data_IF_878367867729
#
_entry.id   IF_878367867729
#
_cell.length_a   1.000
_cell.length_b   1.000
_cell.length_c   1.000
_cell.angle_alpha   90.00
_cell.angle_beta   90.00
_cell.angle_gamma   90.00
#
_symmetry.space_group_name_H-M   'P 1'
#
loop_
_entity.id
_entity.type
_entity.pdbx_description
1 polymer ?
#
# COMPACT_ATOMS: atom_id res chain seq x y z
N UNK A 1 -17.54 17.77 -17.02
CA UNK A 1 -17.70 16.93 -16.09
C UNK A 1 -16.38 16.91 -15.35
N UNK A 2 -15.90 17.20 -14.38
CA UNK A 2 -15.15 17.23 -13.24
C UNK A 2 -14.16 15.98 -13.86
N UNK A 3 -12.97 15.62 -13.78
CA UNK A 3 -12.46 14.04 -13.72
C UNK A 3 -12.06 13.54 -12.57
N UNK A 4 -13.06 12.75 -11.89
CA UNK A 4 -12.37 12.55 -10.36
C UNK A 4 -11.31 12.37 -10.49
N UNK A 5 -10.82 13.06 -9.39
CA UNK A 5 -8.87 12.87 -9.31
C UNK A 5 -8.63 11.88 -8.92
N UNK A 6 -7.39 10.86 -9.30
CA UNK A 6 -7.47 9.67 -8.60
C UNK A 6 -6.49 9.82 -7.41
N UNK A 7 -6.95 8.83 -5.90
CA UNK A 7 -6.46 8.58 -4.99
C UNK A 7 -5.17 7.90 -5.36
N UNK A 8 -4.42 7.95 -4.23
CA UNK A 8 -3.37 6.75 -4.26
C UNK A 8 -2.44 6.62 -2.99
N UNK A 9 -2.53 5.11 -2.67
CA UNK A 9 -1.49 4.93 -1.79
C UNK A 9 -0.30 4.48 -2.39
N UNK A 10 0.99 4.24 -1.41
CA UNK A 10 2.19 3.61 -2.12
C UNK A 10 2.57 2.28 -1.07
N UNK A 11 3.15 1.31 -1.70
CA UNK A 11 3.28 -0.12 -1.28
C UNK A 11 4.75 0.16 -0.05
N UNK A 12 4.72 -0.88 1.10
CA UNK A 12 6.10 -0.59 1.72
C UNK A 12 7.22 -0.98 1.00
N UNK A 13 7.28 -1.91 -0.01
CA UNK A 13 8.86 -1.78 -0.67
C UNK A 13 9.41 -0.46 -0.98
N UNK A 14 8.35 0.22 -1.85
CA UNK A 14 8.94 1.80 -2.65
C UNK A 14 9.41 2.63 -0.82
N UNK A 15 9.19 2.87 0.30
CA UNK A 15 9.29 3.43 1.07
C UNK A 15 10.36 2.79 1.59
N UNK A 16 10.87 1.42 1.53
CA UNK A 16 11.68 0.86 1.74
C UNK A 16 13.32 1.32 1.23
N UNK A 17 13.06 0.69 -0.25
CA UNK A 17 13.70 1.56 -1.23
C UNK A 17 14.12 2.89 -1.17
N UNK A 18 13.20 3.97 -1.13
CA UNK A 18 13.74 5.32 -1.07
C UNK A 18 14.83 5.48 0.22
N UNK A 19 14.50 4.97 1.71
CA UNK A 19 15.38 4.97 2.57
C UNK A 19 16.76 4.52 2.38
N UNK A 20 16.94 3.45 1.25
CA UNK A 20 18.49 2.79 0.92
C UNK A 20 19.18 3.70 -0.13
N UNK A 21 18.55 4.40 -0.95
CA UNK A 21 18.66 5.04 -2.09
C UNK A 21 18.28 6.68 -2.10
N UNK A 22 19.21 7.03 -2.60
CA UNK A 22 19.11 8.16 -3.14
C UNK A 22 18.16 9.10 -3.87
N UNK A 23 18.23 7.95 -5.47
CA UNK A 23 17.49 8.18 -6.60
C UNK A 23 16.02 7.68 -6.62
N UNK A 24 16.06 6.78 -5.43
CA UNK A 24 14.57 6.35 -5.26
C UNK A 24 13.80 7.44 -4.23
N UNK A 25 14.54 7.73 -3.31
CA UNK A 25 14.34 9.24 -2.88
C UNK A 25 13.55 10.16 -3.61
N UNK A 26 14.05 10.92 -4.69
CA UNK A 26 14.09 11.13 -5.04
C UNK A 26 12.85 11.06 -5.98
N UNK A 27 12.78 10.66 -6.62
CA UNK A 27 11.39 9.87 -7.31
C UNK A 27 10.34 9.68 -6.29
N UNK A 28 10.48 9.16 -5.36
CA UNK A 28 9.07 9.27 -4.10
C UNK A 28 9.10 10.91 -3.97
N UNK A 29 9.54 11.81 -3.73
CA UNK A 29 9.47 12.57 -3.45
C UNK A 29 8.86 14.18 -4.89
N UNK A 30 8.81 13.37 -5.97
CA UNK A 30 8.67 13.92 -7.05
C UNK A 30 7.09 13.62 -6.82
N UNK A 31 6.95 12.07 -6.80
CA UNK A 31 5.70 11.63 -6.58
C UNK A 31 4.88 12.21 -5.59
N UNK A 32 4.96 12.82 -4.39
CA UNK A 32 4.64 13.20 -3.24
C UNK A 32 3.97 14.60 -3.29
N UNK A 33 5.03 15.76 -4.36
CA UNK A 33 4.89 16.85 -4.56
C UNK A 33 3.61 16.98 -5.57
N UNK A 34 3.46 15.99 -6.85
CA UNK A 34 2.49 16.05 -7.56
C UNK A 34 1.32 15.31 -7.73
N UNK A 35 1.19 14.58 -6.14
CA UNK A 35 0.21 14.17 -5.89
C UNK A 35 -0.48 13.88 -4.51
N UNK A 36 0.32 15.17 -3.71
CA UNK A 36 0.22 14.95 -2.27
C UNK A 36 -1.38 15.13 -1.77
N UNK A 37 -2.33 16.06 -2.36
CA UNK A 37 -3.40 16.41 -1.99
C UNK A 37 -4.54 15.05 -2.14
N UNK A 38 -3.93 14.29 -2.93
CA UNK A 38 -4.73 12.51 -3.48
C UNK A 38 -3.98 11.71 -3.10
N UNK A 39 -2.90 11.76 -2.52
CA UNK A 39 -2.04 10.43 -1.78
C UNK A 39 -2.48 10.05 -0.25
N UNK A 40 -2.53 8.75 0.09
CA UNK A 40 -3.01 8.42 1.64
C UNK A 40 -1.41 7.58 2.05
N UNK A 41 -1.53 7.59 3.11
CA UNK A 41 -0.64 6.39 4.23
C UNK A 41 -1.29 5.44 4.51
N UNK A 42 -1.23 4.08 3.91
CA UNK A 42 -2.11 2.81 4.71
C UNK A 42 -1.28 2.83 6.14
N UNK A 43 -2.44 2.29 7.25
CA UNK A 43 -1.87 1.68 8.10
C UNK A 43 -1.49 0.34 8.20
N UNK A 44 -1.98 -0.06 7.34
CA UNK A 44 -0.83 -1.68 7.17
C UNK A 44 0.45 -1.45 6.61
N UNK A 45 1.00 -0.62 5.62
CA UNK A 45 2.45 0.31 5.80
C UNK A 45 2.96 0.57 6.85
N UNK A 46 2.26 1.24 7.28
CA UNK A 46 2.51 1.76 8.70
C UNK A 46 2.99 0.33 9.38
N UNK A 47 2.66 -0.36 9.78
CA UNK A 47 2.53 -1.22 10.75
C UNK A 47 4.34 -2.54 10.32
N UNK A 48 3.98 -2.20 8.75
CA UNK A 48 5.06 -3.23 8.17
C UNK A 48 6.26 -2.05 8.38
N UNK A 49 6.43 -0.88 8.46
CA UNK A 49 7.83 -0.13 8.53
C UNK A 49 8.11 -0.23 9.49
N UNK A 50 6.88 -0.14 10.78
CA UNK A 50 7.75 0.19 12.00
C UNK A 50 8.25 -1.41 12.91
N UNK A 51 7.21 -2.13 12.00
CA UNK A 51 7.75 -4.06 12.45
C UNK A 51 9.53 -3.89 11.64
N UNK A 52 9.97 -3.74 10.90
CA UNK A 52 11.03 -3.65 10.28
C UNK A 52 11.97 -2.85 10.93
N UNK A 53 11.58 -1.34 12.02
CA UNK A 53 12.55 -0.52 12.44
C UNK A 53 13.44 -1.56 13.59
N UNK A 54 14.79 -1.83 13.44
CA UNK A 54 15.37 -2.13 14.26
C UNK A 54 15.81 -1.40 15.50
N UNK A 55 15.66 -0.40 16.27
CA UNK A 55 16.29 0.50 17.03
C UNK A 55 15.00 1.45 16.89
N UNK A 56 15.05 2.22 18.22
CA UNK A 56 13.93 3.04 18.37
C UNK A 56 14.41 4.43 17.57
N UNK A 57 15.56 4.91 17.19
CA UNK A 57 15.92 5.60 16.48
C UNK A 57 15.29 5.69 14.99
N UNK A 58 15.03 4.65 14.13
CA UNK A 58 14.65 4.50 13.53
C UNK A 58 13.01 4.59 13.07
N UNK A 59 12.59 3.79 14.27
CA UNK A 59 11.03 4.50 14.28
C UNK A 59 11.10 5.77 14.48
N UNK A 60 11.62 6.36 15.31
CA UNK A 60 11.22 8.35 14.59
C UNK A 60 11.61 8.29 13.63
N UNK A 61 12.43 7.89 12.97
CA UNK A 61 12.71 8.25 11.80
C UNK A 61 11.29 8.56 10.66
N UNK A 62 11.32 7.00 10.66
CA UNK A 62 9.64 6.55 10.02
C UNK A 62 8.52 7.76 10.28
N UNK A 63 8.33 8.31 11.65
CA UNK A 63 7.53 8.77 12.37
C UNK A 63 7.56 10.43 12.14
N UNK A 64 8.73 10.91 12.12
CA UNK A 64 8.81 12.70 11.71
C UNK A 64 9.28 12.73 10.03
N UNK A 65 9.60 11.67 9.09
CA UNK A 65 9.79 11.57 7.62
C UNK A 65 8.55 11.33 6.78
N UNK A 66 7.84 10.13 7.43
CA UNK A 66 6.72 9.55 6.36
C UNK A 66 5.66 9.81 7.10
N UNK A 67 5.65 9.13 8.22
CA UNK A 67 4.11 9.13 9.08
C UNK A 67 3.49 10.49 9.43
N UNK A 68 4.21 11.57 9.67
CA UNK A 68 3.61 12.79 10.22
C UNK A 68 3.28 13.91 8.96
N UNK A 69 3.00 13.78 8.03
CA UNK A 69 2.76 14.91 7.20
C UNK A 69 1.48 14.15 6.95
N UNK A 70 1.10 13.00 6.63
CA UNK A 70 0.18 12.28 6.30
C UNK A 70 -0.66 12.42 7.57
N UNK A 71 -0.46 12.39 8.59
CA UNK A 71 -1.43 12.22 10.01
C UNK A 71 -2.03 13.46 10.36
N UNK A 72 -0.72 14.72 9.82
CA UNK A 72 -1.34 15.80 10.22
C UNK A 72 -2.47 16.49 9.21
N UNK A 73 -2.53 16.04 7.62
CA UNK A 73 -3.03 15.91 6.78
C UNK A 73 -4.87 15.28 6.80
N UNK A 74 -4.45 14.44 7.55
CA UNK A 74 -5.58 13.46 7.67
C UNK A 74 -5.39 12.19 6.81
N UNK A 75 -4.87 12.11 6.25
CA UNK A 75 -4.51 11.68 4.66
C UNK A 75 -4.30 9.83 5.22
N UNK A 76 -5.10 9.52 6.14
CA UNK A 76 -4.51 8.10 6.62
C UNK A 76 -5.97 6.99 5.55
N UNK A 77 -5.35 6.00 5.41
CA UNK A 77 -6.26 4.69 5.16
C UNK A 77 -5.86 3.79 5.75
N UNK A 78 -7.21 3.17 7.10
CA UNK A 78 -7.30 2.34 7.58
C UNK A 78 -8.14 1.34 7.08
N UNK A 79 -8.05 0.10 6.96
CA UNK A 79 -9.24 -0.93 7.11
C UNK A 79 -10.05 -1.13 7.89
N UNK A 80 -11.08 -0.64 7.40
CA UNK A 80 -12.77 -0.86 8.03
C UNK A 80 -13.00 -2.68 8.45
N UNK A 81 -14.07 -2.77 9.06
CA UNK A 81 -14.33 -4.38 9.67
C UNK A 81 -14.74 -4.76 8.06
N UNK A 82 -15.24 -4.50 7.51
CA UNK A 82 -15.68 -4.80 5.81
C UNK A 82 -14.38 -5.59 5.18
N UNK A 83 -13.61 -4.45 5.17
CA UNK A 83 -11.96 -4.96 4.83
C UNK A 83 -11.58 -6.08 5.15
N UNK A 84 -11.20 -6.28 6.15
CA UNK A 84 -10.93 -6.91 6.96
C UNK A 84 -11.52 -7.83 6.42
N UNK A 85 -12.87 -8.74 6.72
CA UNK A 85 -13.48 -9.80 6.82
C UNK A 85 -13.12 -9.85 5.03
N UNK A 86 -13.32 -9.37 4.14
CA UNK A 86 -13.08 -9.89 2.96
C UNK A 86 -11.65 -10.43 2.50
N UNK A 87 -10.43 -9.84 2.76
CA UNK A 87 -9.47 -10.07 3.01
C UNK A 87 -9.43 -11.96 3.53
N UNK A 88 -10.15 -11.66 4.79
CA UNK A 88 -10.38 -13.51 5.33
C UNK A 88 -10.91 -13.99 4.17
N UNK A 89 -11.85 -13.79 3.04
CA UNK A 89 -12.51 -14.31 2.39
C UNK A 89 -11.55 -14.89 1.07
N UNK A 90 -10.97 -13.64 0.80
CA UNK A 90 -10.03 -14.09 -0.32
C UNK A 90 -8.96 -15.26 0.04
N UNK A 91 -8.50 -15.04 1.16
CA UNK A 91 -7.42 -15.68 1.73
C UNK A 91 -8.30 -17.48 1.43
N UNK A 92 -9.08 -17.67 2.43
CA UNK A 92 -10.25 -18.56 1.93
C UNK A 92 -10.54 -19.50 0.60
N UNK A 93 -10.69 -17.93 -0.10
CA UNK A 93 -10.75 -18.83 -1.69
C UNK A 93 -9.53 -19.21 -1.91
N UNK A 94 -7.97 -18.48 -2.06
CA UNK A 94 -7.06 -19.14 -2.45
C UNK A 94 -6.77 -20.44 -1.90
N UNK A 95 -6.70 -20.77 -0.78
CA UNK A 95 -6.93 -22.07 -0.34
C UNK A 95 -7.66 -23.13 -0.92
N UNK A 96 -9.13 -22.97 -1.01
CA UNK A 96 -9.63 -23.80 -1.65
C UNK A 96 -9.52 -24.00 -3.52
N UNK A 97 -9.20 -22.45 -4.20
CA UNK A 97 -9.18 -22.80 -5.31
C UNK A 97 -7.20 -23.06 -5.97
N UNK A 98 -6.37 -22.59 -5.36
CA UNK A 98 -5.38 -22.61 -5.69
C UNK A 98 -4.44 -23.44 -4.51
N UNK A 99 -4.83 -24.18 -3.34
CA UNK A 99 -3.72 -24.88 -2.57
C UNK A 99 -3.36 -23.83 -1.36
N UNK A 100 -3.55 -22.87 -1.24
CA UNK A 100 -2.59 -21.46 -0.41
C UNK A 100 -2.75 -22.24 0.73
N UNK A 101 -1.18 -22.65 1.52
CA UNK A 101 -1.56 -23.02 2.44
C UNK A 101 -1.10 -21.89 3.69
N UNK A 102 -2.09 -21.25 4.58
CA UNK A 102 -2.13 -20.06 5.47
C UNK A 102 -1.04 -20.10 6.67
N UNK A 103 -0.71 -21.72 6.82
CA UNK A 103 0.28 -21.69 8.01
C UNK A 103 1.47 -21.60 7.12
N UNK A 104 2.11 -21.96 5.97
CA UNK A 104 3.22 -21.03 5.17
C UNK A 104 3.33 -20.11 4.45
N UNK A 105 1.87 -19.49 4.84
CA UNK A 105 2.11 -18.39 3.66
C UNK A 105 2.71 -16.99 5.03
N UNK A 106 3.18 -16.19 3.68
CA UNK A 106 4.52 -15.28 4.86
C UNK A 106 3.46 -14.54 4.87
N UNK A 107 3.68 -13.01 6.35
CA UNK A 107 2.73 -12.16 6.70
C UNK A 107 2.56 -10.97 5.95
N UNK A 108 3.38 -11.10 4.88
CA UNK A 108 3.52 -9.91 3.54
C UNK A 108 2.94 -10.34 2.89
N UNK A 109 2.31 -11.46 2.65
CA UNK A 109 1.43 -11.44 1.64
C UNK A 109 -0.18 -11.58 1.88
N UNK A 110 -0.65 -11.84 3.72
CA UNK A 110 -1.64 -11.41 4.39
C UNK A 110 -1.47 -10.24 4.54
N UNK A 111 -0.84 -9.41 4.54
CA UNK A 111 -0.86 -7.53 4.67
C UNK A 111 -0.77 -7.35 3.43
N UNK A 112 -0.67 -7.77 2.26
CA UNK A 112 -0.90 -7.35 1.10
C UNK A 112 -2.60 -7.36 0.48
N UNK A 113 -3.16 -8.86 1.24
CA UNK A 113 -4.57 -8.58 0.88
C UNK A 113 -5.31 -7.96 1.69
N UNK A 114 -4.77 -7.46 2.68
CA UNK A 114 -5.46 -6.28 3.59
C UNK A 114 -5.55 -5.19 3.16
N UNK A 115 -4.06 -4.55 2.43
CA UNK A 115 -3.47 -3.55 1.92
C UNK A 115 -4.68 -3.17 0.71
N UNK A 116 -4.82 -4.38 -0.32
CA UNK A 116 -5.83 -4.60 -1.23
C UNK A 116 -7.13 -4.11 -1.48
N UNK A 117 -8.01 -5.15 -0.24
CA UNK A 117 -9.13 -4.68 0.33
C UNK A 117 -9.47 -3.61 1.20
N UNK A 118 -8.61 -2.78 1.34
CA UNK A 118 -8.50 -1.19 1.91
C UNK A 118 -8.69 -0.39 0.59
N UNK A 119 -7.86 -0.53 -0.20
CA UNK A 119 -7.83 -0.12 -1.33
C UNK A 119 -8.94 0.19 -2.10
N UNK A 120 -9.57 -1.13 -2.01
CA UNK A 120 -10.39 -1.11 -3.04
C UNK A 120 -12.26 -0.72 -1.95
N UNK A 121 -11.87 -0.63 -0.88
CA UNK A 121 -13.03 -0.21 -0.59
C UNK A 121 -13.16 1.19 0.04
N UNK A 122 -11.79 1.58 -0.41
CA UNK A 122 -12.03 3.06 -0.52
C UNK A 122 -11.59 3.73 -1.72
N UNK A 123 -11.50 2.95 -2.66
CA UNK A 123 -11.64 3.89 -3.83
C UNK A 123 -9.80 4.35 -4.58
N UNK A 124 -8.45 3.59 -3.65
CA UNK A 124 -7.80 4.35 -4.40
C UNK A 124 -6.59 3.11 -4.83
N UNK A 125 -6.01 3.77 -5.77
CA UNK A 125 -5.05 2.76 -6.77
C UNK A 125 -3.74 2.97 -5.81
N UNK A 126 -3.23 1.40 -5.28
CA UNK A 126 -2.24 0.81 -5.13
C UNK A 126 -1.09 1.33 -6.08
N UNK A 127 -0.09 2.05 -5.99
CA UNK A 127 1.13 2.12 -6.59
C UNK A 127 2.36 1.00 -6.03
N UNK A 128 2.78 0.00 -6.10
CA UNK A 128 3.53 -1.30 -6.44
C UNK A 128 4.58 -1.70 -7.34
N UNK A 129 5.54 -2.55 -6.94
CA UNK A 129 6.05 -3.35 -7.69
C UNK A 129 5.85 -4.46 -7.34
N UNK A 130 5.27 -5.16 -6.42
CA UNK A 130 5.06 -6.42 -6.17
C UNK A 130 3.60 -7.05 -7.35
N UNK A 131 3.98 -6.94 -8.43
CA UNK A 131 2.71 -7.44 -9.48
C UNK A 131 2.15 -8.51 -9.43
N UNK A 132 3.31 -9.95 -8.62
CA UNK A 132 2.94 -11.06 -8.90
C UNK A 132 1.81 -11.24 -7.76
N UNK A 133 2.33 -10.91 -6.66
CA UNK A 133 1.12 -10.86 -5.45
C UNK A 133 -0.72 -10.36 -5.71
N UNK A 134 -0.29 -9.18 -6.31
CA UNK A 134 -1.32 -8.13 -6.52
C UNK A 134 -2.26 -8.83 -7.55
N UNK A 135 -1.47 -9.16 -9.10
CA UNK A 135 -2.28 -10.22 -9.37
C UNK A 135 -2.78 -10.96 -9.56
N UNK A 136 -2.23 -12.01 -8.35
CA UNK A 136 -2.41 -13.07 -7.75
C UNK A 136 -4.39 -12.37 -7.25
N UNK A 137 -4.38 -11.60 -6.05
CA UNK A 137 -4.88 -11.22 -5.50
C UNK A 137 -6.41 -10.64 -6.72
N UNK A 138 -6.16 -9.91 -7.50
CA UNK A 138 -6.67 -9.34 -8.74
C UNK A 138 -7.57 -10.17 -8.93
N UNK A 139 -7.34 -11.42 -9.20
CA UNK A 139 -8.08 -12.72 -10.14
C UNK A 139 -9.37 -12.81 -9.10
N UNK A 140 -8.80 -12.86 -7.63
CA UNK A 140 -10.39 -13.34 -6.98
C UNK A 140 -11.14 -11.64 -6.46
N UNK A 141 -10.51 -10.54 -6.58
CA UNK A 141 -11.33 -9.38 -6.33
C UNK A 141 -10.81 -8.37 -6.59
N UNK A 142 -11.40 -7.86 -7.61
CA UNK A 142 -11.40 -6.91 -8.54
C UNK A 142 -10.95 -5.34 -7.36
N UNK A 143 -9.52 -5.07 -7.57
CA UNK A 143 -9.06 -3.46 -7.18
C UNK A 143 -7.94 -3.06 -7.85
N UNK A 144 -7.75 -1.56 -7.87
CA UNK A 144 -7.00 -1.35 -8.57
C UNK A 144 -5.63 -0.92 -8.17
N UNK A 145 -4.46 -1.16 -9.00
CA UNK A 145 -3.24 -1.21 -8.57
C UNK A 145 -2.00 -0.67 -9.93
N UNK A 146 -1.42 0.01 -9.86
CA UNK A 146 -0.17 0.64 -11.14
C UNK A 146 1.07 0.08 -10.56
N UNK A 147 2.03 -0.04 -11.64
CA UNK A 147 3.74 0.00 -11.45
C UNK A 147 3.98 1.84 -11.10
N UNK A 148 5.11 2.28 -10.24
CA UNK A 148 5.83 3.24 -10.00
C UNK A 148 6.15 3.64 -11.54
N UNK A 149 6.49 4.81 -11.23
CA UNK A 149 5.04 6.07 -10.49
C UNK A 149 4.16 6.15 -11.78
N UNK A 150 3.18 6.46 -11.67
CA UNK A 150 1.92 7.34 -12.47
C UNK A 150 2.34 8.68 -12.52
N UNK A 151 2.25 8.85 -13.98
CA UNK A 151 2.40 10.79 -14.52
C UNK A 151 1.04 11.04 -14.58
N UNK A 152 0.47 12.51 -14.62
CA UNK A 152 0.08 12.98 -15.25
C UNK A 152 -0.57 13.15 -16.95
N UNK A 153 0.24 12.72 -17.31
CA UNK A 153 0.76 12.91 -18.73
C UNK A 153 0.18 11.53 -19.15
N UNK A 154 0.24 10.28 -18.42
CA UNK A 154 -0.18 8.73 -19.05
C UNK A 154 -1.90 9.22 -19.41
N UNK A 155 -2.24 9.38 -20.50
CA UNK A 155 -3.71 9.33 -20.81
C UNK A 155 -3.95 8.00 -21.60
#
# INVERSE_FOLDING_TARGET
>A
MLRRQRKYTIDTNLYIRAIRSAEATVALQQFHTEYAPFEFLSAVVVKELLAGARNPQAARRLQQLIFRPFEHRGRLLTPSYAAWKQAGEVLSNLVVTEGLQLTRTNRGFENDVLLAMSCREAGVTLVTENRRDFERIARMVRFEFVDPWPSSSSH
#
